data_IF_865099629858
#
_entry.id   IF_865099629858
#
_cell.length_a   1.000
_cell.length_b   1.000
_cell.length_c   1.000
_cell.angle_alpha   90.00
_cell.angle_beta   90.00
_cell.angle_gamma   90.00
#
_symmetry.space_group_name_H-M   'P 1'
#
loop_
_entity.id
_entity.type
_entity.pdbx_description
1 polymer ?
#
# COMPACT_ATOMS: atom_id res chain seq x y z
N UNK A 1 -52.92 27.31 18.07
CA UNK A 1 -51.64 27.09 18.97
C UNK A 1 -51.38 25.84 19.40
N UNK A 2 -52.44 24.41 20.29
CA UNK A 2 -52.22 23.08 20.32
C UNK A 2 -51.94 22.39 18.92
N UNK A 3 -52.37 22.83 17.67
CA UNK A 3 -52.12 22.27 16.59
C UNK A 3 -50.65 22.57 15.99
N UNK A 4 -50.79 23.70 16.45
CA UNK A 4 -49.03 24.05 15.55
C UNK A 4 -48.07 23.60 16.51
N UNK A 5 -47.98 23.14 18.23
CA UNK A 5 -47.10 22.72 18.71
C UNK A 5 -47.05 21.22 18.62
N UNK A 6 -48.19 20.45 18.34
CA UNK A 6 -48.34 19.03 17.75
C UNK A 6 -47.05 18.87 16.13
N UNK A 7 -47.44 19.68 15.39
CA UNK A 7 -46.97 20.22 14.01
C UNK A 7 -45.28 20.19 14.71
N UNK A 8 -45.29 21.47 15.79
CA UNK A 8 -43.48 21.59 15.87
C UNK A 8 -42.86 20.77 16.27
N UNK A 9 -43.49 19.63 17.30
CA UNK A 9 -43.39 18.56 17.93
C UNK A 9 -42.80 17.36 17.03
N UNK A 10 -43.80 17.45 16.09
CA UNK A 10 -43.72 16.25 15.05
C UNK A 10 -42.57 16.19 14.08
N UNK A 11 -42.25 17.63 13.73
CA UNK A 11 -41.09 17.89 12.84
C UNK A 11 -39.39 17.72 13.63
N UNK A 12 -40.12 18.18 14.82
CA UNK A 12 -38.69 17.66 15.55
C UNK A 12 -38.20 16.47 15.97
N UNK A 13 -39.66 15.55 16.07
CA UNK A 13 -39.29 14.26 16.33
C UNK A 13 -38.85 13.47 14.50
N UNK A 14 -39.49 13.49 13.66
CA UNK A 14 -38.48 13.57 12.26
C UNK A 14 -37.25 13.97 12.12
N UNK A 15 -36.94 15.26 12.30
CA UNK A 15 -35.39 15.90 12.37
C UNK A 15 -34.58 14.83 13.25
N UNK A 16 -35.04 14.63 14.35
CA UNK A 16 -34.22 14.11 15.40
C UNK A 16 -34.45 12.13 14.89
N UNK A 17 -34.65 11.81 14.49
CA UNK A 17 -34.81 10.23 13.79
C UNK A 17 -33.74 10.55 12.80
N UNK A 18 -34.06 11.73 11.90
CA UNK A 18 -33.05 11.62 10.64
C UNK A 18 -31.54 11.69 11.04
N UNK A 19 -31.28 12.57 12.16
CA UNK A 19 -29.81 13.00 12.98
C UNK A 19 -29.39 11.70 13.30
N UNK A 20 -30.40 10.81 13.98
CA UNK A 20 -29.98 9.50 14.30
C UNK A 20 -29.53 8.60 13.37
N UNK A 21 -30.47 8.30 12.47
CA UNK A 21 -29.76 7.63 11.13
C UNK A 21 -28.81 7.97 10.46
N UNK A 22 -28.69 9.46 10.01
CA UNK A 22 -27.11 10.27 9.86
C UNK A 22 -26.28 9.67 10.61
N UNK A 23 -26.06 9.54 11.71
CA UNK A 23 -24.89 9.61 12.53
C UNK A 23 -24.81 7.58 12.94
N UNK A 24 -25.68 6.96 12.49
CA UNK A 24 -25.23 5.45 12.48
C UNK A 24 -24.58 5.02 11.22
N UNK A 25 -24.93 6.03 10.10
CA UNK A 25 -24.66 5.65 8.73
C UNK A 25 -22.98 6.37 8.52
N UNK A 26 -22.58 7.47 9.63
CA UNK A 26 -21.20 8.06 9.94
C UNK A 26 -20.49 7.42 10.30
N UNK A 27 -21.07 6.72 11.47
CA UNK A 27 -19.96 5.44 13.02
C UNK A 27 -20.04 4.17 11.52
N UNK A 28 -20.87 3.55 10.68
CA UNK A 28 -20.80 2.42 10.10
C UNK A 28 -19.54 2.77 8.82
N UNK A 29 -19.87 4.18 8.11
CA UNK A 29 -18.83 4.46 7.05
C UNK A 29 -17.37 4.32 8.05
N UNK A 30 -17.12 5.23 8.90
CA UNK A 30 -16.04 4.90 9.86
C UNK A 30 -15.20 4.09 9.84
N UNK A 31 -15.94 2.96 10.51
CA UNK A 31 -16.05 1.07 10.35
C UNK A 31 -15.30 0.81 9.31
N UNK A 32 -15.82 0.87 7.96
CA UNK A 32 -16.16 0.69 6.92
C UNK A 32 -14.54 1.54 6.14
N UNK A 33 -14.41 2.34 6.26
CA UNK A 33 -13.01 3.31 5.80
C UNK A 33 -11.90 2.61 6.98
N UNK A 34 -11.90 2.52 7.88
CA UNK A 34 -10.39 2.04 8.87
C UNK A 34 -10.09 0.08 8.42
N UNK A 35 -11.32 -0.78 8.18
CA UNK A 35 -10.87 -1.68 7.43
C UNK A 35 -10.51 -1.59 6.29
N UNK A 36 -11.00 -0.63 5.31
CA UNK A 36 -9.98 -0.43 3.90
C UNK A 36 -8.97 0.05 4.17
N UNK A 37 -8.39 0.63 5.00
CA UNK A 37 -7.13 1.42 5.58
C UNK A 37 -6.10 0.59 5.92
N UNK A 38 -6.72 -0.38 6.70
CA UNK A 38 -5.76 -1.51 7.32
C UNK A 38 -6.00 -3.00 6.18
N UNK A 39 -7.11 -2.79 5.49
CA UNK A 39 -6.74 -4.40 4.13
C UNK A 39 -5.47 -3.31 2.84
N UNK A 40 -5.48 -2.18 2.88
CA UNK A 40 -4.16 -1.58 2.19
C UNK A 40 -2.91 -1.46 2.73
N UNK A 41 -2.63 -1.82 4.04
CA UNK A 41 -1.58 -1.97 4.94
C UNK A 41 -0.73 -3.23 4.67
N UNK A 42 -2.11 -4.44 4.68
CA UNK A 42 -1.59 -5.77 4.06
C UNK A 42 -0.96 -6.22 3.18
N UNK A 43 -1.13 -5.26 1.82
CA UNK A 43 -0.87 -5.81 0.77
C UNK A 43 0.15 -5.60 0.12
N UNK A 44 0.49 -6.89 -0.25
CA UNK A 44 1.72 -7.61 -0.54
C UNK A 44 2.30 -6.55 -2.20
N UNK A 45 3.05 -6.17 -2.23
CA UNK A 45 3.80 -6.05 -3.66
C UNK A 45 4.48 -6.52 -3.93
N UNK A 46 4.14 -7.48 -5.07
CA UNK A 46 4.91 -8.36 -6.12
C UNK A 46 5.33 -8.03 -7.29
N UNK A 47 6.71 -8.24 -7.86
CA UNK A 47 6.42 -7.86 -9.52
C UNK A 47 7.24 -9.57 -9.31
N UNK A 48 6.94 -9.90 -10.44
CA UNK A 48 8.06 -11.09 -11.08
C UNK A 48 8.67 -10.94 -12.45
N UNK A 49 9.49 -10.93 -13.34
CA UNK A 49 10.55 -10.73 -14.15
C UNK A 49 10.77 -11.76 -14.57
N UNK A 50 9.97 -12.29 -15.79
CA UNK A 50 10.52 -13.70 -16.23
C UNK A 50 12.10 -13.03 -17.13
N UNK A 51 12.61 -13.73 -17.51
CA UNK A 51 14.15 -13.83 -18.14
C UNK A 51 15.45 -13.18 -17.65
N UNK A 52 16.19 -12.97 -17.95
CA UNK A 52 17.32 -12.31 -17.97
C UNK A 52 17.19 -10.51 -17.80
N UNK A 53 17.78 -10.21 -16.55
CA UNK A 53 17.77 -8.47 -16.61
C UNK A 53 19.03 -8.13 -17.27
N UNK A 54 18.25 -7.02 -18.16
CA UNK A 54 19.68 -6.64 -18.39
C UNK A 54 20.73 -5.40 -17.47
N UNK A 55 21.87 -5.97 -18.20
CA UNK A 55 23.27 -5.05 -17.38
C UNK A 55 23.22 -4.04 -16.09
N UNK A 56 22.54 -3.12 -16.65
CA UNK A 56 22.15 -1.60 -16.10
C UNK A 56 20.30 -2.03 -16.28
N UNK A 57 19.85 -2.21 -14.83
CA UNK A 57 18.82 -2.25 -14.71
C UNK A 57 18.33 -0.90 -13.91
N UNK A 58 17.06 -0.59 -13.72
CA UNK A 58 16.62 0.30 -12.23
C UNK A 58 15.07 0.69 -12.84
N UNK A 59 14.94 0.35 -11.07
CA UNK A 59 12.90 0.01 -10.63
C UNK A 59 13.07 1.29 -9.64
N UNK A 60 11.98 1.33 -9.98
CA UNK A 60 11.12 2.60 -9.02
C UNK A 60 9.52 2.03 -8.35
N UNK A 61 9.31 1.49 -7.37
CA UNK A 61 8.53 0.78 -6.72
C UNK A 61 7.15 2.08 -5.74
N UNK A 62 6.40 2.48 -6.34
CA UNK A 62 5.47 3.74 -6.04
C UNK A 62 4.40 2.79 -5.07
N UNK A 63 4.38 2.75 -3.24
CA UNK A 63 4.04 2.79 -2.58
C UNK A 63 3.08 3.63 -2.20
N UNK A 64 1.67 3.36 -2.22
CA UNK A 64 0.39 4.58 -1.56
C UNK A 64 0.12 3.84 -0.06
N UNK A 65 0.62 4.97 0.51
CA UNK A 65 0.40 5.38 1.66
C UNK A 65 -0.38 6.25 1.96
N UNK A 66 -1.19 5.84 3.05
CA UNK A 66 -2.41 5.68 3.76
C UNK A 66 -1.80 6.51 5.34
N UNK A 67 -2.23 8.09 5.66
CA UNK A 67 -1.48 8.82 6.83
C UNK A 67 -3.06 9.22 7.64
N UNK A 68 -3.07 8.93 8.95
CA UNK A 68 -4.22 9.15 9.49
C UNK A 68 -3.87 11.17 9.85
N UNK A 69 -4.76 11.62 9.84
CA UNK A 69 -4.74 12.80 10.19
C UNK A 69 -5.51 13.51 11.70
N UNK A 70 -4.23 13.42 12.47
CA UNK A 70 -4.48 13.61 14.05
C UNK A 70 -5.83 14.70 14.39
N UNK A 71 -5.99 15.91 13.66
CA UNK A 71 -6.64 16.73 14.18
C UNK A 71 -8.15 16.94 13.31
N UNK A 72 -7.93 16.04 12.58
CA UNK A 72 -9.40 16.35 11.64
C UNK A 72 -10.17 15.17 11.87
N UNK A 73 -9.60 13.69 11.74
CA UNK A 73 -10.19 12.53 11.88
C UNK A 73 -10.33 12.09 10.33
N UNK A 74 -9.74 12.69 9.65
CA UNK A 74 -9.40 12.30 8.51
C UNK A 74 -8.42 10.83 7.63
N UNK A 75 -7.99 10.83 6.39
CA UNK A 75 -6.98 9.93 5.95
C UNK A 75 -6.44 10.79 4.71
N UNK A 76 -5.32 11.02 4.74
CA UNK A 76 -4.35 11.74 3.74
C UNK A 76 -3.53 9.86 2.80
N UNK A 77 -3.25 10.29 1.62
CA UNK A 77 -2.69 9.85 0.85
C UNK A 77 -1.29 10.26 0.39
N UNK A 78 -0.09 9.34 1.16
CA UNK A 78 1.13 10.23 0.55
C UNK A 78 1.82 8.59 -0.30
N UNK A 79 2.62 9.43 -1.17
CA UNK A 79 3.30 8.80 -2.54
C UNK A 79 4.97 8.53 -1.20
N UNK A 80 5.18 7.36 -1.03
CA UNK A 80 6.41 6.60 -0.56
C UNK A 80 6.96 5.50 -1.82
N UNK A 81 8.26 5.84 -2.34
CA UNK A 81 9.34 5.45 -3.49
C UNK A 81 10.28 4.51 -2.73
N UNK A 82 10.12 3.37 -2.90
CA UNK A 82 11.21 2.17 -2.80
C UNK A 82 12.24 2.26 -4.54
N UNK A 83 13.56 1.85 -3.87
CA UNK A 83 14.43 2.08 -5.33
C UNK A 83 15.36 0.94 -5.62
N UNK A 84 15.72 -0.04 -6.82
CA UNK A 84 16.22 -0.64 -6.85
C UNK A 84 17.08 -0.46 -8.23
N UNK A 85 18.22 -0.49 -8.08
CA UNK A 85 19.54 -0.88 -9.12
C UNK A 85 19.98 -2.61 -8.98
N UNK A 86 20.24 -2.48 -10.77
CA UNK A 86 20.99 -3.59 -10.93
C UNK A 86 21.55 -3.43 -11.78
N UNK A 87 23.20 -3.89 -11.37
CA UNK A 87 24.32 -3.75 -12.17
C UNK A 87 24.95 -5.40 -12.63
N UNK A 88 24.73 -5.91 -13.16
CA UNK A 88 25.59 -7.23 -13.84
C UNK A 88 26.58 -6.66 -14.59
N UNK A 89 28.10 -6.83 -13.77
CA UNK A 89 28.90 -7.17 -14.14
C UNK A 89 29.25 -8.59 -14.66
N UNK A 90 30.80 -9.00 -15.26
CA UNK A 90 30.84 -9.93 -16.02
C UNK A 90 30.70 -11.59 -15.07
N UNK A 91 31.43 -11.14 -13.71
CA UNK A 91 31.82 -12.53 -12.71
C UNK A 91 30.74 -12.01 -12.06
N UNK A 92 30.05 -10.76 -11.25
CA UNK A 92 29.22 -10.74 -10.45
C UNK A 92 28.04 -9.45 -10.90
N UNK A 93 27.05 -9.62 -9.88
CA UNK A 93 25.87 -8.75 -10.35
C UNK A 93 25.95 -8.14 -8.65
N UNK A 94 25.55 -6.63 -8.83
CA UNK A 94 25.38 -5.49 -7.70
C UNK A 94 23.74 -5.47 -7.64
N UNK A 95 23.24 -6.26 -6.30
CA UNK A 95 21.25 -5.68 -6.38
C UNK A 95 21.57 -4.45 -4.89
N UNK A 96 21.06 -3.06 -5.69
CA UNK A 96 21.27 -2.20 -4.53
C UNK A 96 19.70 -1.55 -4.26
N UNK A 97 19.12 -2.11 -2.96
CA UNK A 97 17.65 -1.40 -2.84
C UNK A 97 17.57 -0.59 -2.06
N UNK A 98 17.21 0.69 -2.22
CA UNK A 98 16.94 1.85 -1.30
C UNK A 98 15.17 1.73 -0.58
N UNK A 99 15.36 1.54 0.15
CA UNK A 99 13.89 1.75 1.62
C UNK A 99 13.02 3.39 1.11
N UNK A 100 11.73 3.08 1.52
CA UNK A 100 10.99 4.50 1.34
C UNK A 100 11.63 4.84 2.59
N UNK A 101 12.23 4.47 4.12
CA UNK A 101 13.27 5.07 4.69
C UNK A 101 14.40 5.60 4.57
N UNK A 102 15.30 5.59 3.50
CA UNK A 102 16.14 5.92 2.59
C UNK A 102 17.40 4.80 3.11
N UNK A 103 17.42 4.03 3.97
CA UNK A 103 18.16 2.49 4.30
C UNK A 103 18.40 2.24 3.10
N UNK A 104 19.70 1.87 2.51
CA UNK A 104 20.39 1.28 1.67
C UNK A 104 20.54 0.04 2.02
N UNK A 105 20.50 -0.78 0.98
CA UNK A 105 21.31 -2.35 1.22
C UNK A 105 22.12 -2.98 -0.37
N UNK A 106 23.25 -2.85 0.01
CA UNK A 106 23.74 -3.52 -1.73
C UNK A 106 24.10 -5.03 -1.04
N UNK A 107 23.83 -5.88 -2.03
CA UNK A 107 23.88 -7.61 -2.09
C UNK A 107 25.24 -7.66 -2.99
N UNK A 108 25.42 -8.78 -2.85
CA UNK A 108 26.68 -9.27 -4.03
C UNK A 108 25.72 -10.60 -5.25
N UNK A 109 25.86 -10.74 -5.74
CA UNK A 109 25.18 -12.09 -6.38
C UNK A 109 25.56 -12.74 -7.91
N UNK A 110 25.84 -14.06 -8.06
CA UNK A 110 26.20 -14.07 -8.93
C UNK A 110 25.13 -13.73 -10.08
N UNK A 111 26.02 -13.81 -11.86
CA UNK A 111 24.78 -13.05 -12.20
C UNK A 111 24.01 -14.27 -13.17
N UNK A 112 24.38 -15.57 -12.96
CA UNK A 112 22.70 -16.81 -13.17
C UNK A 112 21.90 -16.83 -11.97
N UNK A 113 22.10 -15.66 -10.90
CA UNK A 113 20.90 -15.58 -9.59
C UNK A 113 20.11 -14.15 -10.79
N UNK A 114 20.70 -13.78 -11.85
CA UNK A 114 19.57 -12.56 -12.01
C UNK A 114 18.88 -13.37 -13.65
N UNK A 115 18.80 -14.33 -14.03
CA UNK A 115 18.02 -15.17 -14.58
C UNK A 115 16.76 -14.69 -13.59
N UNK A 116 15.63 -14.55 -14.17
CA UNK A 116 14.02 -15.21 -13.95
C UNK A 116 13.61 -14.66 -12.29
N UNK A 117 13.73 -12.86 -11.92
CA UNK A 117 13.45 -12.25 -10.48
C UNK A 117 12.20 -12.61 -10.06
N UNK A 118 11.56 -12.46 -8.92
CA UNK A 118 10.83 -11.69 -7.70
C UNK A 118 11.13 -10.92 -7.24
N UNK A 119 10.99 -9.62 -7.30
CA UNK A 119 10.34 -8.66 -6.25
C UNK A 119 9.34 -8.32 -5.25
N UNK A 120 9.59 -8.23 -4.02
CA UNK A 120 8.74 -8.02 -3.14
C UNK A 120 8.92 -6.16 -2.60
N UNK A 121 7.60 -6.02 -1.87
CA UNK A 121 8.28 -4.76 -1.51
C UNK A 121 7.09 -5.13 -0.10
N UNK A 122 7.77 -4.95 1.13
CA UNK A 122 7.35 -5.55 2.22
C UNK A 122 7.94 -3.73 3.20
N UNK A 123 6.97 -3.84 4.23
CA UNK A 123 7.00 -2.22 4.71
C UNK A 123 8.21 -0.89 4.06
N UNK A 124 7.63 -0.78 2.82
CA UNK A 124 9.13 -0.32 2.51
C UNK A 124 10.07 -0.58 2.05
N UNK A 125 10.65 -2.21 2.60
CA UNK A 125 12.23 -3.08 2.18
C UNK A 125 11.49 -3.38 0.69
N UNK A 126 12.63 -3.45 -0.33
CA UNK A 126 12.46 -4.00 -1.07
C UNK A 126 13.34 -5.26 -1.26
N UNK A 127 13.09 -6.58 -1.52
CA UNK A 127 13.35 -8.02 -1.15
C UNK A 127 13.53 -8.78 -2.44
N UNK A 128 14.15 -9.50 -2.90
CA UNK A 128 14.33 -9.96 -4.19
C UNK A 128 14.91 -11.26 -3.57
N UNK A 129 14.26 -12.69 -5.01
CA UNK A 129 14.94 -13.76 -4.95
C UNK A 129 14.56 -14.60 -6.60
N UNK A 130 15.57 -14.96 -6.68
CA UNK A 130 15.22 -16.32 -8.33
C UNK A 130 14.14 -16.90 -8.27
N UNK A 131 13.58 -16.87 -9.28
CA UNK A 131 12.63 -17.41 -9.55
C UNK A 131 13.31 -19.15 -9.98
N UNK A 132 12.80 -20.13 -9.17
CA UNK A 132 13.38 -21.44 -9.48
C UNK A 132 11.98 -22.03 -10.29
N UNK A 133 11.63 -21.80 -11.30
CA UNK A 133 11.34 -22.81 -12.20
C UNK A 133 11.77 -24.20 -11.78
N UNK A 134 11.45 -24.54 -11.19
CA UNK A 134 11.38 -26.26 -10.83
C UNK A 134 10.62 -26.53 -12.03
N UNK A 135 11.30 -27.26 -13.14
CA UNK A 135 11.27 -27.69 -14.20
C UNK A 135 10.72 -29.06 -13.62
N UNK A 136 8.73 -28.75 -14.03
CA UNK A 136 8.31 -30.05 -13.83
C UNK A 136 8.27 -30.27 -15.53
N UNK A 137 8.82 -31.70 -15.34
CA UNK A 137 9.14 -32.42 -16.38
C UNK A 137 9.34 -33.97 -16.24
#
# INVERSE_FOLDING_TARGET
VFMQLLKSLRELFEAVLERDRLQRRVEWLGDRVEHLVDGLSERQCRVEIGGAIAGESSMEFILPRVVQQTKEGGFDFARQTAHLDIHCGPSAAEVVSCGTDGARISTTAPPSEMESLRFAVDDGRISWEPVNEAVGA
#
